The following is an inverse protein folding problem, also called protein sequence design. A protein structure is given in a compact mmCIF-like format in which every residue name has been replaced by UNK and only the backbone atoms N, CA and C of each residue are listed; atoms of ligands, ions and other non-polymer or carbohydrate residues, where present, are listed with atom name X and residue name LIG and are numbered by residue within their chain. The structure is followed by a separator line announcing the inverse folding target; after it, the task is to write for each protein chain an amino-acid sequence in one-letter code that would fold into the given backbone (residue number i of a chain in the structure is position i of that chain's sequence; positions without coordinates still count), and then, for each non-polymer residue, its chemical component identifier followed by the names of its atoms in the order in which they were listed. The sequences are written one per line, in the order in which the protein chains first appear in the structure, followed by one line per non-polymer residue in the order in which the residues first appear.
data_IF_490301985345
#
_entry.id   IF_490301985345
#
_cell.length_a   1.000
_cell.length_b   1.000
_cell.length_c   1.000
_cell.angle_alpha   90.00
_cell.angle_beta   90.00
_cell.angle_gamma   90.00
#
_symmetry.space_group_name_H-M   'P 1'
#
loop_
_entity.id
_entity.type
_entity.pdbx_description
1 polymer ?
#
# COMPACT_ATOMS: atom_id res chain seq x y z
N UNK A 1 -5.77 -2.20 28.58
CA UNK A 1 -4.74 -0.62 28.34
C UNK A 1 -5.86 0.90 29.21
N UNK A 2 -5.01 1.25 30.32
CA UNK A 2 -5.87 2.32 30.95
C UNK A 2 -5.96 3.93 29.69
N UNK A 3 -7.29 3.97 28.93
CA UNK A 3 -7.10 4.90 28.27
C UNK A 3 -6.56 6.11 28.78
N UNK A 4 -5.97 6.97 27.96
CA UNK A 4 -5.44 8.25 28.49
C UNK A 4 -6.47 9.60 28.79
N UNK A 5 -6.02 9.85 29.73
CA UNK A 5 -6.70 10.78 29.79
C UNK A 5 -7.52 11.81 28.85
N UNK A 6 -8.80 12.17 28.51
CA UNK A 6 -9.11 13.34 27.20
C UNK A 6 -8.47 14.64 27.19
N UNK A 7 -8.01 15.37 26.20
CA UNK A 7 -7.74 16.47 26.51
C UNK A 7 -8.46 18.12 27.52
N UNK A 8 -9.81 17.78 27.47
CA UNK A 8 -10.70 18.29 28.24
C UNK A 8 -10.38 17.71 29.39
N UNK A 9 -10.16 16.79 29.66
CA UNK A 9 -9.99 15.78 31.36
C UNK A 9 -8.28 16.93 31.99
N UNK A 10 -7.43 16.78 30.80
CA UNK A 10 -6.28 17.33 31.01
C UNK A 10 -5.98 19.00 31.45
N UNK A 11 -6.90 19.33 31.04
CA UNK A 11 -7.38 21.13 30.46
C UNK A 11 -8.10 21.13 32.16
N UNK A 12 -8.82 20.43 32.34
CA UNK A 12 -9.70 20.67 33.78
C UNK A 12 -9.42 20.56 34.62
N UNK A 13 -8.06 19.37 34.93
CA UNK A 13 -7.27 19.02 35.46
C UNK A 13 -6.18 20.03 36.29
N UNK A 14 -5.42 20.56 34.91
CA UNK A 14 -4.50 21.31 34.73
C UNK A 14 -4.99 23.02 36.10
N UNK A 15 -5.86 23.33 35.08
CA UNK A 15 -6.76 24.34 35.63
C UNK A 15 -7.36 24.10 37.59
N UNK A 16 -7.76 22.82 37.70
CA UNK A 16 -8.26 22.71 39.11
C UNK A 16 -7.05 22.46 40.05
N UNK A 17 -5.98 22.31 39.87
CA UNK A 17 -4.56 22.25 40.68
C UNK A 17 -4.19 23.48 40.88
N UNK A 18 -4.17 24.22 39.56
CA UNK A 18 -3.92 25.54 39.82
C UNK A 18 -4.74 26.18 40.74
N UNK A 19 -5.90 26.38 40.10
CA UNK A 19 -7.41 27.09 41.33
C UNK A 19 -7.13 26.69 43.12
N UNK A 20 -6.60 25.06 43.30
CA UNK A 20 -6.30 24.28 44.14
C UNK A 20 -4.92 25.47 45.24
N UNK A 21 -4.11 25.41 43.93
CA UNK A 21 -3.11 26.10 44.43
C UNK A 21 -2.86 27.34 45.19
N UNK A 22 -3.76 28.22 43.85
CA UNK A 22 -3.74 29.42 44.32
C UNK A 22 -4.81 29.71 45.92
N UNK A 23 -5.65 29.03 45.97
CA UNK A 23 -6.44 28.83 47.00
C UNK A 23 -5.82 28.67 48.42
N UNK A 24 -4.67 27.37 48.10
CA UNK A 24 -3.92 26.92 49.65
C UNK A 24 -2.85 27.77 49.88
N UNK A 25 -2.01 28.54 48.75
CA UNK A 25 -0.92 30.21 48.95
C UNK A 25 -1.65 31.34 49.58
N UNK A 26 -3.24 30.99 49.26
CA UNK A 26 -4.28 32.28 49.84
C UNK A 26 -4.41 32.31 51.43
N UNK A 27 -5.20 30.95 51.54
CA UNK A 27 -5.86 30.40 53.05
C UNK A 27 -5.01 30.10 53.91
N UNK A 28 -3.47 29.07 53.33
CA UNK A 28 -3.17 28.40 54.07
C UNK A 28 -1.84 29.93 54.93
N UNK A 29 -1.48 29.89 53.53
CA UNK A 29 -0.25 31.10 53.78
C UNK A 29 -0.66 32.36 54.57
N UNK A 30 -1.99 33.17 54.47
CA UNK A 30 -2.77 34.03 55.19
C UNK A 30 -2.75 33.69 57.01
N UNK A 31 -3.05 32.41 56.86
CA UNK A 31 -3.40 31.80 58.35
C UNK A 31 -1.72 31.85 59.02
N UNK A 32 -0.85 31.26 58.08
CA UNK A 32 0.63 31.23 58.56
C UNK A 32 1.26 32.61 59.19
N UNK A 33 1.13 33.49 58.06
CA UNK A 33 1.19 34.96 58.26
C UNK A 33 0.80 35.84 59.53
N UNK A 34 -0.44 35.65 59.74
CA UNK A 34 -1.08 36.21 60.62
C UNK A 34 -0.81 35.73 62.20
N UNK A 35 -0.48 34.06 62.10
CA UNK A 35 0.07 33.32 63.43
C UNK A 35 1.39 34.09 63.47
N UNK A 36 1.76 34.17 62.69
CA UNK A 36 3.70 34.56 62.76
C UNK A 36 3.72 36.53 63.07
N UNK A 37 2.74 37.05 62.78
CA UNK A 37 2.71 38.39 63.26
C UNK A 37 1.99 38.49 64.45
N UNK A 38 1.03 38.17 64.28
CA UNK A 38 0.60 37.92 66.32
C UNK A 38 1.53 37.49 67.29
N UNK A 39 2.30 36.75 66.87
CA UNK A 39 3.57 36.10 67.86
C UNK A 39 4.65 37.07 67.75
N UNK A 40 5.25 37.21 66.92
CA UNK A 40 6.54 37.76 66.87
C UNK A 40 6.56 39.34 66.84
N UNK A 41 5.53 39.91 66.15
CA UNK A 41 5.35 41.29 66.21
C UNK A 41 4.00 42.29 66.11
N UNK A 42 3.67 41.98 67.72
CA UNK A 42 2.72 42.97 68.42
C UNK A 42 2.91 43.93 67.64
N UNK A 43 1.30 44.41 67.31
CA UNK A 43 0.91 45.82 66.79
C UNK A 43 1.32 46.34 65.24
N UNK A 44 1.71 44.85 65.04
CA UNK A 44 2.25 45.27 63.39
C UNK A 44 0.61 44.98 62.35
N UNK A 45 -0.65 44.23 63.26
CA UNK A 45 -1.72 44.28 62.43
C UNK A 45 -2.67 45.17 62.79
N UNK A 46 -3.46 45.21 61.82
CA UNK A 46 -4.14 46.93 61.78
C UNK A 46 -5.82 46.73 62.16
N UNK A 47 -6.12 47.50 63.83
CA UNK A 47 -7.23 47.14 64.19
C UNK A 47 -8.24 47.98 63.25
N UNK A 48 -8.13 48.45 62.18
CA UNK A 48 -8.74 49.19 60.99
C UNK A 48 -8.68 48.30 60.02
N UNK A 49 -10.21 49.11 58.54
CA UNK A 49 -10.01 48.14 58.19
C UNK A 49 -9.17 48.71 56.79
N UNK A 50 -8.30 49.57 57.17
CA UNK A 50 -7.56 49.73 56.53
C UNK A 50 -6.10 48.87 56.93
N UNK A 51 -5.51 48.05 55.45
CA UNK A 51 -4.29 46.82 56.26
C UNK A 51 -3.28 48.12 56.47
N UNK A 52 -2.33 47.28 57.47
CA UNK A 52 -0.85 47.67 57.99
C UNK A 52 -0.12 47.97 56.75
N UNK A 53 1.37 48.35 56.80
CA UNK A 53 2.13 48.12 55.82
C UNK A 53 2.75 46.95 55.40
N UNK A 54 2.92 46.02 56.70
CA UNK A 54 3.40 44.70 56.58
C UNK A 54 2.03 43.38 55.82
N UNK A 55 0.73 44.11 56.10
CA UNK A 55 -0.41 43.20 55.64
C UNK A 55 -0.26 44.06 54.24
N UNK A 56 -0.60 45.02 53.45
CA UNK A 56 0.16 45.28 52.15
C UNK A 56 1.09 44.55 51.72
N UNK A 57 2.33 44.67 52.13
CA UNK A 57 3.71 43.46 51.76
C UNK A 57 3.52 42.33 51.61
N UNK A 58 2.38 42.03 52.42
CA UNK A 58 1.77 40.27 52.79
C UNK A 58 0.44 40.24 51.29
N UNK A 59 -0.03 41.03 50.86
CA UNK A 59 -1.41 40.97 49.96
C UNK A 59 -0.25 40.96 48.49
N UNK A 60 0.49 42.04 48.84
CA UNK A 60 1.13 42.16 47.28
C UNK A 60 2.20 40.82 46.47
N UNK A 61 2.29 40.48 48.21
CA UNK A 61 3.32 38.71 47.38
C UNK A 61 2.55 37.79 46.87
N UNK A 62 1.21 37.65 47.91
CA UNK A 62 0.32 36.39 47.58
C UNK A 62 -0.76 36.81 46.12
N UNK A 63 -0.45 37.55 45.89
CA UNK A 63 -1.07 38.59 44.48
C UNK A 63 0.03 38.23 43.69
N UNK A 64 1.46 38.65 43.91
CA UNK A 64 3.06 37.98 42.86
C UNK A 64 2.89 36.48 42.77
N UNK A 65 2.76 35.79 43.57
CA UNK A 65 3.09 34.12 44.01
C UNK A 65 1.74 33.54 43.08
N UNK A 66 0.47 34.02 43.16
CA UNK A 66 -1.00 33.62 42.30
C UNK A 66 -0.69 33.58 40.83
N UNK A 67 -0.07 35.20 40.58
CA UNK A 67 0.05 35.23 38.83
C UNK A 67 1.65 34.50 38.29
N UNK A 68 2.46 34.71 39.05
CA UNK A 68 3.11 33.62 39.18
C UNK A 68 3.25 32.02 38.87
N UNK A 69 2.13 31.27 39.63
CA UNK A 69 1.43 30.37 39.44
C UNK A 69 0.67 30.47 38.21
N UNK A 70 -0.33 31.11 37.80
CA UNK A 70 -0.99 31.39 36.28
C UNK A 70 0.14 31.31 35.45
N UNK A 71 1.03 32.33 35.37
CA UNK A 71 1.71 32.10 34.48
C UNK A 71 2.90 30.91 34.08
N UNK A 72 2.91 30.36 34.86
CA UNK A 72 4.07 28.46 35.26
C UNK A 72 2.89 27.67 34.48
N UNK A 73 1.70 27.53 34.88
CA UNK A 73 0.60 26.93 34.52
C UNK A 73 0.20 27.29 32.88
N UNK A 74 0.19 28.25 32.42
CA UNK A 74 -0.09 28.60 31.35
C UNK A 74 0.66 27.73 30.13
N UNK A 75 2.21 28.76 30.54
CA UNK A 75 3.39 28.08 29.52
C UNK A 75 3.05 26.56 29.47
N UNK A 76 3.33 25.80 30.48
CA UNK A 76 3.19 24.59 30.53
C UNK A 76 2.22 24.00 30.16
N UNK A 77 0.60 24.58 30.01
CA UNK A 77 -0.14 24.30 29.26
C UNK A 77 -0.35 24.62 27.56
N UNK A 78 0.68 25.34 27.40
CA UNK A 78 0.43 25.95 25.91
C UNK A 78 1.65 24.96 25.38
N UNK A 79 2.74 24.46 25.90
CA UNK A 79 3.83 24.18 25.17
C UNK A 79 3.22 22.29 25.26
N UNK A 80 2.19 21.84 26.00
CA UNK A 80 1.78 20.28 25.36
C UNK A 80 0.69 20.69 24.72
N UNK A 81 0.04 21.58 24.48
CA UNK A 81 -1.10 21.21 23.69
C UNK A 81 -1.10 22.30 22.12
N UNK A 82 -0.63 23.30 22.18
CA UNK A 82 -0.66 24.51 20.94
C UNK A 82 0.55 24.05 20.39
N UNK A 83 2.31 23.66 21.28
CA UNK A 83 2.80 23.29 20.40
C UNK A 83 2.46 22.11 19.47
N UNK A 84 2.49 21.12 19.52
CA UNK A 84 2.07 19.47 18.75
C UNK A 84 1.41 20.19 17.87
N UNK A 85 0.21 20.81 18.22
CA UNK A 85 -0.98 21.45 17.20
C UNK A 85 -0.74 22.00 15.83
N UNK A 86 0.21 23.21 16.70
CA UNK A 86 1.33 23.95 15.47
C UNK A 86 2.14 23.06 15.01
N UNK A 87 3.04 22.35 15.10
CA UNK A 87 3.67 21.34 14.50
C UNK A 87 2.99 20.81 13.57
N UNK A 88 1.61 19.86 14.04
CA UNK A 88 0.90 19.55 12.85
C UNK A 88 0.19 20.10 11.68
N UNK A 89 -0.01 21.49 11.89
CA UNK A 89 -0.51 22.89 11.31
C UNK A 89 0.63 22.74 10.11
N UNK A 90 1.84 23.10 10.82
CA UNK A 90 2.47 23.16 9.94
C UNK A 90 3.10 22.45 8.92
N UNK A 91 3.49 20.93 9.04
CA UNK A 91 3.48 20.25 8.48
C UNK A 91 2.41 19.18 7.32
N UNK A 92 1.26 19.50 7.97
CA UNK A 92 0.22 19.47 7.21
C UNK A 92 0.02 20.33 5.67
N UNK A 93 0.57 21.77 6.27
CA UNK A 93 0.24 22.99 5.03
C UNK A 93 1.74 22.57 4.01
N UNK A 94 3.09 21.96 4.23
CA UNK A 94 3.90 21.62 3.45
C UNK A 94 3.93 20.37 3.27
N UNK A 95 3.11 18.90 3.27
CA UNK A 95 2.28 18.01 2.68
C UNK A 95 1.33 18.56 1.39
N UNK A 96 0.47 19.37 2.20
CA UNK A 96 -0.42 20.20 1.33
C UNK A 96 0.71 20.72 -0.20
N UNK A 97 1.54 21.15 -0.09
CA UNK A 97 2.67 21.99 -1.33
C UNK A 97 3.38 20.77 -1.73
N UNK A 98 3.14 19.67 -1.82
CA UNK A 98 3.76 18.39 -2.39
C UNK A 98 5.31 17.64 -1.27
N UNK A 99 5.39 18.45 -0.25
CA UNK A 99 6.60 18.16 0.71
C UNK A 99 6.43 16.89 1.31
N UNK A 100 6.03 16.13 0.92
CA UNK A 100 5.44 14.85 1.19
C UNK A 100 6.84 14.18 2.75
N UNK A 101 8.02 14.56 2.76
CA UNK A 101 8.59 14.19 3.72
C UNK A 101 8.11 14.67 4.93
N UNK A 102 7.54 16.13 4.87
CA UNK A 102 7.14 16.84 6.40
C UNK A 102 6.86 15.55 7.02
N UNK A 103 7.61 16.07 8.58
CA UNK A 103 6.84 15.63 9.93
C UNK A 103 5.96 16.38 11.05
N UNK A 104 5.41 15.71 11.30
CA UNK A 104 5.31 16.87 13.10
C UNK A 104 5.96 16.21 14.15
N UNK A 105 6.79 17.32 14.93
CA UNK A 105 7.44 16.98 15.45
C UNK A 105 6.63 16.48 17.23
N UNK A 106 6.75 15.15 17.79
CA UNK A 106 6.46 14.60 18.89
C UNK A 106 7.01 15.59 19.85
N UNK A 107 6.58 16.58 20.80
CA UNK A 107 7.11 16.76 21.68
C UNK A 107 7.20 15.79 22.97
N UNK A 108 8.26 15.11 24.00
CA UNK A 108 8.18 14.01 24.69
C UNK A 108 7.20 14.10 25.60
N UNK A 109 7.21 15.27 25.89
CA UNK A 109 6.07 15.72 27.22
C UNK A 109 4.59 15.92 26.47
N UNK A 110 4.33 15.44 25.32
CA UNK A 110 2.99 15.65 24.66
C UNK A 110 2.53 14.46 25.28
N UNK A 111 1.43 14.47 25.81
CA UNK A 111 0.33 13.29 26.07
C UNK A 111 -0.83 13.21 25.74
N UNK A 112 -1.85 12.40 25.39
CA UNK A 112 -2.82 11.64 25.25
C UNK A 112 -3.40 12.04 23.95
N UNK A 113 -4.59 12.60 23.73
CA UNK A 113 -4.94 12.74 22.11
C UNK A 113 -4.22 13.98 21.69
N UNK A 114 -3.29 14.74 21.79
CA UNK A 114 -2.52 15.13 21.26
C UNK A 114 -1.11 14.40 20.35
N UNK A 115 -1.07 13.91 21.31
CA UNK A 115 0.38 12.79 20.95
C UNK A 115 -0.56 11.89 19.69
N UNK A 116 -1.48 11.38 19.78
CA UNK A 116 -1.74 10.62 19.72
C UNK A 116 -2.32 11.15 17.96
N UNK A 117 -2.97 12.32 17.36
CA UNK A 117 -3.05 13.39 16.51
C UNK A 117 -1.44 12.97 15.53
N UNK A 118 -0.51 13.67 16.60
CA UNK A 118 0.68 13.56 15.82
C UNK A 118 1.23 12.65 15.14
N UNK A 119 1.00 11.05 16.01
CA UNK A 119 1.35 9.84 15.01
C UNK A 119 0.49 9.33 14.03
N UNK A 120 -1.09 9.71 14.27
CA UNK A 120 -1.97 9.63 13.48
C UNK A 120 -1.73 10.53 11.87
N UNK A 121 -1.49 11.64 12.07
CA UNK A 121 -0.86 12.55 11.01
C UNK A 121 0.75 12.12 10.55
N UNK A 122 1.63 12.02 11.17
CA UNK A 122 3.06 11.03 10.35
C UNK A 122 2.61 9.39 9.76
N UNK A 123 1.08 8.88 9.85
CA UNK A 123 1.34 7.56 9.79
C UNK A 123 0.41 7.89 8.34
N UNK A 124 -0.42 8.74 8.24
CA UNK A 124 -1.15 9.68 6.87
C UNK A 124 -0.15 9.79 6.13
N UNK A 125 1.03 10.69 6.15
CA UNK A 125 2.11 11.44 5.20
C UNK A 125 2.46 10.45 5.08
N UNK A 126 3.45 9.26 5.65
CA UNK A 126 3.97 8.01 5.34
C UNK A 126 3.81 7.40 4.60
N UNK A 127 1.90 7.17 4.23
CA UNK A 127 1.47 6.67 3.71
C UNK A 127 1.42 6.76 2.17
N UNK A 128 0.67 8.03 1.99
CA UNK A 128 0.56 9.35 1.19
C UNK A 128 2.16 9.60 0.56
N UNK A 129 3.28 9.38 1.29
CA UNK A 129 4.80 9.11 0.67
C UNK A 129 4.85 8.19 -0.20
N UNK A 130 4.68 6.92 0.75
CA UNK A 130 4.52 5.59 0.09
C UNK A 130 3.83 5.44 -1.36
N UNK A 131 2.78 5.71 -1.62
CA UNK A 131 2.05 5.58 -2.43
C UNK A 131 2.35 6.70 -3.81
N UNK A 132 3.09 7.96 -3.52
CA UNK A 132 3.81 8.87 -4.27
C UNK A 132 4.84 8.10 -5.04
N UNK A 133 5.45 7.68 -4.18
CA UNK A 133 6.87 6.96 -4.41
C UNK A 133 6.95 5.72 -5.55
N UNK A 134 5.32 4.96 -5.19
CA UNK A 134 5.26 3.69 -5.87
C UNK A 134 4.81 3.97 -7.16
N UNK A 135 3.89 5.19 -7.03
CA UNK A 135 3.58 5.85 -8.40
C UNK A 135 4.21 6.54 -9.34
N UNK A 136 5.51 6.79 -8.64
CA UNK A 136 6.27 7.20 -9.67
C UNK A 136 7.51 6.30 -10.35
N UNK A 137 7.48 5.14 -9.70
CA UNK A 137 8.21 4.05 -10.09
C UNK A 137 7.63 3.58 -10.97
N UNK A 138 6.43 3.22 -10.87
CA UNK A 138 5.47 2.71 -11.66
C UNK A 138 5.26 3.61 -13.58
N UNK A 139 4.87 4.44 -13.13
CA UNK A 139 5.41 5.74 -14.35
C UNK A 139 6.90 5.56 -15.21
N UNK A 140 8.03 5.83 -14.30
CA UNK A 140 9.45 5.15 -14.95
C UNK A 140 9.38 3.76 -15.39
N UNK A 141 8.79 2.56 -14.80
CA UNK A 141 8.66 1.56 -15.45
C UNK A 141 8.32 1.44 -16.58
N UNK A 142 6.95 1.84 -16.57
CA UNK A 142 6.18 2.11 -17.80
C UNK A 142 7.08 2.77 -18.87
N UNK A 143 7.30 3.69 -18.81
CA UNK A 143 7.97 4.57 -19.88
C UNK A 143 9.31 4.33 -20.19
N UNK A 144 10.24 3.06 -19.44
CA UNK A 144 11.15 2.27 -19.45
C UNK A 144 10.47 1.05 -20.44
N UNK A 145 9.79 0.18 -20.20
CA UNK A 145 9.33 -0.99 -21.18
C UNK A 145 9.02 -0.76 -22.07
N UNK A 146 8.07 0.22 -22.51
CA UNK A 146 7.61 0.98 -23.76
C UNK A 146 8.32 1.50 -24.34
N UNK A 147 10.12 2.33 -24.16
CA UNK A 147 10.46 2.98 -25.07
C UNK A 147 11.23 1.89 -25.94
N UNK A 148 11.81 0.56 -25.07
CA UNK A 148 12.74 -0.31 -25.39
C UNK A 148 11.69 -0.68 -26.92
N UNK A 149 10.58 -1.48 -26.97
CA UNK A 149 10.03 -2.17 -28.08
C UNK A 149 9.86 -1.01 -29.45
N UNK A 150 9.27 0.19 -28.69
CA UNK A 150 9.50 1.47 -29.70
C UNK A 150 10.96 1.81 -30.80
N UNK A 151 11.75 1.78 -29.70
CA UNK A 151 13.26 2.26 -30.29
C UNK A 151 13.74 0.78 -31.43
N UNK A 152 13.41 0.27 -30.89
CA UNK A 152 13.64 -1.28 -32.03
C UNK A 152 12.97 -1.33 -33.05
N UNK A 153 11.67 -1.04 -32.90
CA UNK A 153 10.58 -0.94 -34.25
C UNK A 153 11.01 0.46 -34.78
N UNK A 154 11.25 1.33 -34.70
CA UNK A 154 11.97 2.55 -35.26
C UNK A 154 12.77 2.22 -35.59
N UNK A 155 14.07 1.85 -35.58
CA UNK A 155 15.64 1.64 -35.74
C UNK A 155 15.12 0.49 -37.02
N UNK A 156 14.35 -0.52 -36.93
CA UNK A 156 13.86 -1.69 -38.21
C UNK A 156 13.96 -0.76 -39.37
N UNK A 157 12.17 -0.19 -39.23
CA UNK A 157 11.88 0.55 -39.94
C UNK A 157 12.85 1.52 -40.67
N UNK A 158 13.54 2.45 -39.88
CA UNK A 158 14.34 3.64 -40.51
C UNK A 158 15.51 2.85 -41.47
N UNK A 159 16.48 1.57 -41.01
CA UNK A 159 16.99 0.98 -41.91
C UNK A 159 16.33 0.08 -43.14
N UNK A 160 15.15 -0.09 -42.91
CA UNK A 160 14.29 -0.46 -43.95
C UNK A 160 13.92 0.70 -45.11
N UNK A 161 13.68 2.38 -44.86
CA UNK A 161 13.83 3.29 -45.57
C UNK A 161 14.68 3.51 -45.99
N UNK A 162 16.05 3.51 -45.11
CA UNK A 162 17.39 3.99 -45.99
C UNK A 162 18.04 2.90 -46.86
N UNK A 163 17.63 1.90 -46.90
CA UNK A 163 17.68 0.73 -47.93
C UNK A 163 19.10 0.36 -47.44
N UNK A 164 19.49 0.17 -46.16
CA UNK A 164 20.31 -0.71 -44.82
C UNK A 164 19.83 -2.16 -44.64
N UNK A 165 18.63 -2.38 -44.72
CA UNK A 165 17.58 -3.38 -44.59
C UNK A 165 17.31 -3.48 -45.66
N UNK A 166 17.67 -5.13 -46.53
CA UNK A 166 16.40 -5.45 -47.66
C UNK A 166 15.26 -5.61 -47.07
N UNK A 167 13.88 -5.57 -47.86
CA UNK A 167 12.92 -5.99 -47.50
C UNK A 167 12.64 -7.79 -47.35
N UNK A 168 12.71 -8.07 -46.58
CA UNK A 168 11.88 -9.79 -46.28
C UNK A 168 11.03 -10.06 -45.85
N UNK A 169 10.46 -11.25 -45.53
CA UNK A 169 9.25 -11.24 -44.99
C UNK A 169 9.76 -11.80 -43.60
N UNK A 170 11.30 -12.19 -43.38
CA UNK A 170 11.16 -12.45 -41.77
C UNK A 170 11.67 -11.15 -41.13
N UNK A 171 12.02 -9.44 -42.03
CA UNK A 171 11.63 -8.29 -41.22
C UNK A 171 10.28 -8.08 -40.90
N UNK A 172 9.97 -8.30 -41.75
CA UNK A 172 8.35 -7.66 -41.65
C UNK A 172 7.45 -8.50 -40.33
N UNK A 173 8.02 -9.85 -40.31
CA UNK A 173 7.51 -11.05 -39.45
C UNK A 173 8.22 -10.18 -37.89
N UNK A 174 9.18 -10.38 -38.14
CA UNK A 174 9.75 -9.44 -36.80
C UNK A 174 8.97 -8.09 -36.28
N UNK A 175 8.44 -7.09 -37.39
CA UNK A 175 8.22 -6.13 -36.83
C UNK A 175 7.03 -6.12 -36.81
N UNK A 176 5.88 -7.41 -36.96
CA UNK A 176 4.45 -7.97 -36.59
C UNK A 176 4.39 -8.59 -34.91
N UNK A 177 5.87 -8.86 -35.06
CA UNK A 177 6.16 -9.72 -33.61
C UNK A 177 6.20 -8.65 -32.86
N UNK A 178 6.86 -7.52 -33.01
CA UNK A 178 6.93 -6.74 -31.92
C UNK A 178 6.47 -5.88 -31.83
N UNK A 179 5.16 -5.59 -32.80
CA UNK A 179 3.96 -4.48 -32.65
C UNK A 179 3.06 -5.54 -31.68
N UNK A 180 2.72 -6.74 -31.94
CA UNK A 180 1.70 -7.66 -31.00
C UNK A 180 2.22 -7.49 -29.62
N UNK A 181 3.61 -7.82 -29.25
CA UNK A 181 4.26 -7.55 -28.03
C UNK A 181 4.04 -6.45 -27.43
N UNK A 182 4.13 -4.81 -28.12
CA UNK A 182 3.67 -3.93 -27.82
C UNK A 182 2.00 -3.97 -27.08
N UNK A 183 0.97 -3.92 -28.16
CA UNK A 183 -0.24 -4.32 -27.78
C UNK A 183 -0.67 -4.91 -27.16
N UNK A 184 0.35 -6.63 -26.41
CA UNK A 184 0.27 -6.82 -24.98
C UNK A 184 0.41 -6.63 -23.99
N UNK A 185 1.66 -5.85 -23.94
CA UNK A 185 1.96 -4.92 -22.83
C UNK A 185 0.92 -3.79 -22.71
N UNK A 186 0.48 -2.71 -23.81
CA UNK A 186 -0.52 -2.02 -23.55
C UNK A 186 -1.88 -2.68 -22.73
N UNK A 187 -2.34 -3.52 -23.24
CA UNK A 187 -3.70 -4.37 -22.54
C UNK A 187 -3.25 -4.80 -21.22
N UNK A 188 -2.08 -4.83 -21.00
CA UNK A 188 -1.64 -5.58 -19.60
C UNK A 188 -1.51 -4.65 -18.51
N UNK A 189 -1.24 -3.28 -18.81
CA UNK A 189 -0.82 -1.95 -18.18
C UNK A 189 -2.28 -1.64 -18.08
N UNK A 190 -3.47 -1.55 -19.25
CA UNK A 190 -4.73 -1.45 -18.72
C UNK A 190 -5.29 -2.14 -17.88
N UNK A 191 -5.08 -3.60 -17.47
CA UNK A 191 -5.55 -4.65 -17.03
C UNK A 191 -5.34 -3.97 -15.25
N UNK A 192 -4.13 -4.11 -15.25
CA UNK A 192 -3.66 -3.37 -13.96
C UNK A 192 -4.16 -2.62 -13.56
N UNK A 193 -3.91 -0.99 -14.46
CA UNK A 193 -4.86 0.39 -14.18
C UNK A 193 -6.31 0.43 -12.96
N UNK A 194 -7.18 -0.70 -14.36
CA UNK A 194 -8.60 -0.77 -13.91
C UNK A 194 -8.63 -1.68 -12.40
N UNK A 195 -7.82 -2.30 -12.13
CA UNK A 195 -8.00 -3.34 -10.85
C UNK A 195 -7.20 -2.30 -10.14
N UNK A 196 -6.48 -1.69 -9.90
CA UNK A 196 -5.89 -0.65 -8.97
C UNK A 196 -6.93 0.35 -8.57
N UNK A 197 -7.79 0.74 -9.65
CA UNK A 197 -8.93 1.69 -8.97
C UNK A 197 -10.21 1.01 -9.19
N UNK A 198 -10.31 -0.17 -8.95
CA UNK A 198 -11.35 -0.87 -8.99
C UNK A 198 -12.23 -1.31 -9.71
N UNK A 199 -11.91 -0.50 -10.90
CA UNK A 199 -13.01 -0.87 -11.93
C UNK A 199 -12.89 -1.65 -12.93
N UNK A 200 -11.81 -2.88 -12.91
CA UNK A 200 -11.91 -3.97 -13.61
C UNK A 200 -12.95 -4.82 -14.00
N UNK A 201 -13.88 -4.25 -14.52
CA UNK A 201 -15.41 -4.77 -15.15
C UNK A 201 -15.13 -6.29 -16.05
N UNK A 202 -15.47 -7.25 -14.66
CA UNK A 202 -15.39 -8.75 -15.93
C UNK A 202 -16.71 -9.20 -16.66
N UNK A 203 -16.45 -9.62 -17.75
CA UNK A 203 -17.78 -9.97 -18.65
C UNK A 203 -17.63 -11.64 -18.60
N UNK A 204 -18.33 -11.82 -17.12
CA UNK A 204 -18.41 -13.59 -16.78
C UNK A 204 -19.76 -14.13 -17.57
N UNK A 205 -19.33 -15.31 -18.03
CA UNK A 205 -20.30 -16.42 -18.45
C UNK A 205 -19.60 -17.72 -18.15
N UNK A 206 -21.04 -18.50 -18.19
CA UNK A 206 -21.08 -20.00 -17.52
C UNK A 206 -20.26 -20.74 -19.19
N UNK A 207 -18.69 -20.88 -19.20
CA UNK A 207 -18.66 -21.45 -20.73
C UNK A 207 -17.75 -22.57 -20.20
N UNK A 208 -16.90 -23.54 -21.23
CA UNK A 208 -16.70 -24.59 -20.62
C UNK A 208 -14.96 -24.23 -21.29
N UNK A 209 -14.58 -23.73 -19.98
CA UNK A 209 -13.35 -23.03 -19.76
C UNK A 209 -12.21 -23.92 -20.39
N UNK A 210 -12.29 -25.71 -20.14
CA UNK A 210 -11.25 -26.11 -20.68
C UNK A 210 -10.99 -26.30 -22.81
N UNK A 211 -12.47 -25.63 -23.12
CA UNK A 211 -12.20 -25.49 -24.55
C UNK A 211 -11.54 -23.97 -24.74
N UNK A 212 -11.66 -23.47 -23.98
CA UNK A 212 -11.25 -21.88 -24.17
C UNK A 212 -9.88 -22.04 -24.20
N UNK A 213 -9.33 -22.21 -23.38
CA UNK A 213 -7.69 -22.72 -22.73
C UNK A 213 -7.19 -23.63 -23.47
N UNK A 214 -7.52 -24.68 -24.19
CA UNK A 214 -7.44 -25.66 -25.25
C UNK A 214 -6.46 -24.82 -26.38
N UNK A 215 -7.11 -24.16 -26.88
CA UNK A 215 -7.04 -23.32 -28.06
C UNK A 215 -5.31 -22.72 -27.71
N UNK A 216 -5.49 -21.71 -26.71
CA UNK A 216 -4.51 -21.40 -26.32
C UNK A 216 -3.18 -21.97 -25.71
N UNK A 217 -3.06 -23.12 -25.34
CA UNK A 217 -2.33 -24.18 -25.03
C UNK A 217 -1.68 -24.79 -26.38
N UNK A 218 -2.46 -24.92 -27.23
CA UNK A 218 -2.62 -25.26 -28.90
C UNK A 218 -1.55 -24.26 -29.43
N UNK A 219 -1.63 -22.81 -29.59
CA UNK A 219 -1.02 -21.92 -30.04
C UNK A 219 0.67 -22.12 -29.61
N UNK A 220 0.78 -22.60 -28.18
CA UNK A 220 1.87 -22.07 -27.65
C UNK A 220 2.90 -23.46 -27.75
N UNK A 221 1.96 -24.93 -28.19
CA UNK A 221 3.00 -26.25 -28.68
C UNK A 221 3.88 -26.14 -29.36
N UNK A 222 3.74 -25.06 -30.34
CA UNK A 222 5.11 -25.10 -31.57
C UNK A 222 6.21 -24.64 -30.98
N UNK A 223 6.02 -23.42 -30.16
CA UNK A 223 6.81 -22.76 -29.02
C UNK A 223 7.79 -23.33 -28.15
N UNK A 224 6.96 -24.12 -27.42
CA UNK A 224 7.27 -25.13 -26.31
C UNK A 224 8.15 -25.99 -26.64
N UNK A 225 7.52 -26.69 -27.98
CA UNK A 225 8.01 -27.75 -28.54
C UNK A 225 9.68 -27.37 -28.71
N UNK A 226 9.73 -26.08 -29.79
CA UNK A 226 11.43 -26.05 -30.00
C UNK A 226 12.43 -25.22 -29.19
N UNK A 227 11.65 -25.14 -27.75
CA UNK A 227 12.67 -25.07 -26.51
C UNK A 227 12.92 -26.11 -25.71
N UNK A 228 11.95 -27.16 -26.42
CA UNK A 228 12.50 -28.83 -25.42
C UNK A 228 11.38 -29.01 -24.61
N UNK A 229 10.22 -28.61 -24.48
CA UNK A 229 8.88 -28.83 -23.43
C UNK A 229 8.29 -29.39 -24.10
N UNK A 230 7.49 -30.79 -22.89
CA UNK A 230 6.61 -31.67 -23.11
C UNK A 230 5.42 -31.11 -22.28
N UNK A 231 4.23 -30.63 -23.32
CA UNK A 231 3.02 -30.19 -22.72
C UNK A 231 2.25 -31.25 -22.35
N UNK A 232 1.94 -31.04 -21.04
CA UNK A 232 1.02 -32.02 -20.76
C UNK A 232 -0.60 -31.33 -20.74
N UNK A 233 -1.53 -31.64 -20.30
CA UNK A 233 -3.00 -30.96 -20.34
C UNK A 233 -4.04 -31.63 -19.82
N UNK A 234 -4.08 -31.19 -18.28
CA UNK A 234 -4.87 -32.23 -17.20
C UNK A 234 -6.19 -31.20 -16.49
N UNK A 235 -7.29 -31.07 -18.34
CA UNK A 235 -8.23 -30.36 -18.06
C UNK A 235 -9.60 -30.59 -17.99
N UNK A 236 -10.23 -30.25 -16.49
CA UNK A 236 -11.47 -31.31 -16.94
C UNK A 236 -12.62 -30.38 -17.39
N UNK A 237 -13.08 -31.01 -18.53
CA UNK A 237 -14.14 -30.68 -19.49
C UNK A 237 -15.33 -30.71 -19.08
N UNK A 238 -15.50 -31.03 -17.46
CA UNK A 238 -17.03 -31.09 -17.65
C UNK A 238 -17.44 -29.36 -16.40
N UNK A 239 -16.20 -28.89 -16.03
CA UNK A 239 -16.14 -27.71 -15.30
C UNK A 239 -16.64 -26.57 -16.43
N UNK A 240 -17.78 -25.70 -15.55
CA UNK A 240 -18.51 -24.48 -16.56
C UNK A 240 -18.48 -23.90 -15.63
N UNK A 241 -17.49 -22.82 -14.98
CA UNK A 241 -17.24 -22.20 -14.21
C UNK A 241 -17.86 -20.67 -14.52
N UNK A 242 -18.41 -19.74 -13.55
CA UNK A 242 -19.07 -18.41 -14.04
C UNK A 242 -17.34 -17.77 -14.47
N UNK A 243 -16.92 -17.24 -15.10
CA UNK A 243 -15.73 -16.82 -15.23
C UNK A 243 -15.70 -16.13 -16.80
N UNK A 244 -14.79 -14.49 -16.79
CA UNK A 244 -14.28 -14.25 -18.12
C UNK A 244 -13.72 -14.89 -18.80
N UNK A 245 -13.82 -15.48 -19.77
CA UNK A 245 -12.96 -16.42 -20.48
C UNK A 245 -11.98 -15.33 -21.49
N UNK A 246 -11.91 -14.12 -21.95
CA UNK A 246 -11.08 -13.23 -22.63
C UNK A 246 -9.65 -13.25 -21.32
N UNK A 247 -10.83 -12.67 -20.07
CA UNK A 247 -9.44 -12.59 -18.72
C UNK A 247 -8.70 -14.02 -18.41
N UNK A 248 -9.36 -15.16 -18.24
CA UNK A 248 -8.61 -16.47 -18.60
C UNK A 248 -8.00 -17.03 -18.81
N UNK A 249 -8.27 -16.53 -20.33
CA UNK A 249 -7.38 -17.05 -21.62
C UNK A 249 -5.84 -16.09 -21.62
N UNK A 250 -5.75 -14.34 -21.22
CA UNK A 250 -4.66 -14.07 -20.73
C UNK A 250 -4.02 -14.27 -19.88
N UNK A 251 -4.66 -14.43 -18.87
CA UNK A 251 -3.54 -15.08 -17.40
C UNK A 251 -2.97 -16.19 -17.91
N UNK A 252 -3.91 -17.35 -18.40
CA UNK A 252 -2.57 -18.57 -19.15
C UNK A 252 -1.71 -18.32 -20.04
N UNK A 253 -2.23 -17.45 -20.79
CA UNK A 253 -1.25 -16.97 -21.95
C UNK A 253 0.54 -16.30 -20.73
N UNK A 254 -0.24 -15.52 -19.85
CA UNK A 254 1.22 -14.79 -19.12
C UNK A 254 1.90 -16.24 -18.49
N UNK A 255 0.55 -17.08 -17.66
CA UNK A 255 2.11 -18.25 -17.37
C UNK A 255 2.45 -18.98 -18.08
N UNK A 256 2.11 -19.10 -19.23
CA UNK A 256 2.75 -19.84 -20.88
C UNK A 256 4.47 -18.98 -20.91
N UNK A 257 3.75 -17.86 -21.23
CA UNK A 257 4.88 -16.96 -21.60
C UNK A 257 5.92 -16.85 -20.24
N UNK A 258 5.35 -17.07 -19.19
CA UNK A 258 6.75 -16.84 -17.95
C UNK A 258 7.18 -18.44 -18.01
N UNK A 259 6.53 -19.53 -17.92
CA UNK A 259 7.30 -20.76 -18.45
C UNK A 259 8.49 -20.85 -19.27
N UNK A 260 7.92 -20.31 -20.58
CA UNK A 260 8.87 -20.41 -21.68
C UNK A 260 10.03 -19.15 -21.54
N UNK A 261 10.11 -18.66 -20.27
CA UNK A 261 10.86 -17.36 -20.19
C UNK A 261 12.27 -17.96 -19.47
N UNK A 262 11.16 -18.30 -18.07
CA UNK A 262 12.16 -18.53 -16.78
C UNK A 262 12.52 -20.13 -16.47
N UNK A 263 11.45 -21.36 -16.98
CA UNK A 263 11.39 -22.66 -16.82
C UNK A 263 12.65 -23.14 -17.62
N UNK A 264 13.49 -24.45 -17.00
CA UNK A 264 14.60 -25.09 -17.61
C UNK A 264 13.59 -26.27 -18.56
N UNK A 265 13.63 -26.74 -19.47
CA UNK A 265 13.29 -27.82 -20.68
C UNK A 265 12.87 -28.87 -19.74
N UNK A 266 11.81 -29.34 -20.07
CA UNK A 266 11.27 -30.67 -19.11
C UNK A 266 9.49 -30.30 -19.61
N UNK A 267 8.68 -31.06 -18.49
CA UNK A 267 7.43 -31.43 -18.08
C UNK A 267 6.64 -30.40 -18.12
N UNK A 268 5.82 -29.48 -18.77
CA UNK A 268 5.26 -28.44 -18.66
C UNK A 268 3.73 -29.06 -18.15
N UNK A 269 3.18 -28.92 -17.15
CA UNK A 269 1.67 -29.44 -16.97
C UNK A 269 0.82 -27.98 -16.92
N UNK A 270 -0.09 -28.17 -17.54
CA UNK A 270 -1.44 -27.58 -17.28
C UNK A 270 -2.61 -28.16 -16.98
N UNK A 271 -3.16 -27.74 -15.88
CA UNK A 271 -3.62 -28.25 -14.89
C UNK A 271 -5.82 -27.82 -14.78
N UNK A 272 -6.51 -28.09 -14.77
CA UNK A 272 -7.38 -26.56 -14.57
C UNK A 272 -8.61 -28.22 -13.65
N UNK A 273 -8.73 -27.78 -12.12
CA UNK A 273 -9.25 -28.51 -11.67
C UNK A 273 -10.46 -27.75 -10.62
N UNK A 274 -11.59 -28.53 -10.56
CA UNK A 274 -12.03 -28.14 -8.83
C UNK A 274 -11.41 -28.71 -7.53
N UNK A 275 -11.52 -27.89 -6.69
CA UNK A 275 -10.99 -28.50 -5.23
C UNK A 275 -11.85 -27.49 -4.12
N UNK A 276 -12.78 -27.96 -2.98
CA UNK A 276 -13.19 -27.14 -2.52
C UNK A 276 -14.02 -26.00 -2.64
N UNK A 277 -14.91 -26.13 -3.57
CA UNK A 277 -15.42 -25.27 -4.39
C UNK A 277 -14.99 -23.99 -5.03
N UNK A 278 -13.84 -24.26 -5.34
CA UNK A 278 -13.06 -23.22 -6.02
C UNK A 278 -12.61 -23.62 -7.52
N UNK A 279 -12.34 -23.56 -8.37
CA UNK A 279 -12.01 -23.84 -9.65
C UNK A 279 -10.29 -23.51 -9.27
N UNK A 280 -9.41 -24.16 -9.90
CA UNK A 280 -7.78 -23.93 -9.50
C UNK A 280 -7.67 -24.31 -11.29
N UNK A 281 -6.31 -23.19 -12.07
CA UNK A 281 -5.96 -23.12 -13.32
C UNK A 281 -4.78 -23.48 -12.61
N UNK A 282 -3.90 -23.96 -12.77
CA UNK A 282 -2.21 -24.17 -12.85
C UNK A 282 -1.38 -24.49 -13.70
N UNK A 283 0.33 -23.64 -13.90
CA UNK A 283 0.72 -24.64 -14.92
C UNK A 283 1.78 -24.74 -13.82
N UNK A 284 2.67 -25.67 -14.37
CA UNK A 284 3.47 -26.56 -13.00
C UNK A 284 4.65 -26.96 -14.22
N UNK A 285 5.80 -26.47 -13.93
CA UNK A 285 7.07 -26.88 -14.63
C UNK A 285 7.95 -27.59 -14.06
N UNK A 286 9.11 -28.14 -14.02
CA UNK A 286 10.18 -29.00 -13.40
C UNK A 286 11.47 -28.31 -13.39
N UNK A 287 11.17 -26.85 -13.57
CA UNK A 287 12.63 -25.78 -13.46
C UNK A 287 13.43 -26.23 -11.88
N UNK A 288 14.20 -25.17 -11.54
CA UNK A 288 14.66 -25.17 -10.67
C UNK A 288 13.88 -24.53 -9.15
N UNK A 289 13.00 -24.32 -9.80
CA UNK A 289 12.22 -23.77 -8.68
C UNK A 289 11.87 -22.62 -7.92
N UNK A 290 11.41 -21.81 -7.49
CA UNK A 290 11.50 -20.10 -7.10
C UNK A 290 11.61 -20.39 -4.89
N UNK A 291 12.57 -20.09 -4.67
CA UNK A 291 12.69 -19.74 -3.14
C UNK A 291 11.45 -19.10 -2.52
N UNK A 292 11.11 -19.69 -1.12
CA UNK A 292 9.94 -19.69 -0.66
C UNK A 292 9.75 -17.78 -0.21
N UNK A 293 10.91 -17.37 -0.22
CA UNK A 293 10.99 -16.03 0.40
C UNK A 293 10.71 -14.92 -1.04
N UNK A 294 11.06 -15.58 -2.07
CA UNK A 294 10.63 -14.73 -3.31
C UNK A 294 9.08 -15.00 -3.98
N UNK A 295 8.55 -15.97 -3.38
CA UNK A 295 7.03 -16.55 -4.15
C UNK A 295 6.22 -15.81 -3.58
N UNK A 296 5.91 -15.01 -2.42
CA UNK A 296 5.19 -13.81 -2.37
C UNK A 296 5.40 -12.75 -3.28
N UNK A 297 6.73 -12.12 -3.90
CA UNK A 297 6.95 -11.18 -4.27
C UNK A 297 7.18 -11.50 -6.00
N UNK A 298 6.66 -12.59 -6.52
CA UNK A 298 6.58 -12.67 -7.86
C UNK A 298 5.18 -12.27 -8.48
N UNK A 299 4.39 -11.74 -7.85
CA UNK A 299 2.99 -11.32 -8.23
C UNK A 299 3.44 -9.45 -8.61
N UNK A 300 4.44 -9.22 -7.96
CA UNK A 300 4.66 -7.75 -7.80
C UNK A 300 4.89 -7.25 -9.35
N UNK A 301 4.40 -6.09 -10.05
CA UNK A 301 4.56 -5.28 -11.59
C UNK A 301 5.95 -5.18 -11.46
N UNK A 302 6.61 -4.98 -12.19
CA UNK A 302 7.85 -5.05 -12.73
C UNK A 302 9.20 -5.62 -11.67
N UNK A 303 8.78 -6.30 -10.76
CA UNK A 303 9.86 -7.28 -9.87
C UNK A 303 10.42 -8.17 -11.23
N UNK A 304 11.61 -8.19 -11.31
CA UNK A 304 12.43 -9.50 -11.90
C UNK A 304 13.04 -10.30 -10.75
N UNK A 305 13.30 -11.78 -10.78
CA UNK A 305 14.28 -12.41 -10.43
C UNK A 305 15.44 -11.94 -10.26
N UNK A 306 16.57 -12.35 -10.18
CA UNK A 306 18.06 -12.25 -10.68
C UNK A 306 18.61 -11.38 -11.65
N UNK A 307 19.06 -9.83 -11.49
CA UNK A 307 19.45 -9.02 -12.52
C UNK A 307 20.44 -10.14 -13.58
N UNK A 308 20.86 -11.01 -13.39
CA UNK A 308 21.45 -11.82 -13.91
C UNK A 308 21.18 -12.60 -14.94
N UNK A 309 20.38 -12.98 -14.90
CA UNK A 309 19.37 -14.48 -15.60
C UNK A 309 18.67 -13.82 -16.60
N UNK A 310 18.00 -12.88 -16.16
CA UNK A 310 17.05 -11.67 -16.56
C UNK A 310 17.59 -10.74 -18.21
N UNK A 311 18.25 -10.60 -18.05
CA UNK A 311 18.57 -9.56 -19.03
C UNK A 311 18.80 -10.60 -20.94
N UNK A 312 18.51 -11.92 -20.59
CA UNK A 312 18.71 -12.68 -21.92
C UNK A 312 17.51 -12.85 -22.40
N UNK A 313 16.96 -12.85 -21.77
CA UNK A 313 15.01 -13.19 -22.09
C UNK A 313 14.07 -12.32 -21.96
N UNK A 314 14.17 -10.86 -22.09
CA UNK A 314 13.01 -10.02 -21.97
C UNK A 314 12.08 -10.06 -21.86
N UNK A 315 11.32 -10.03 -20.34
CA UNK A 315 10.23 -10.31 -20.20
C UNK A 315 9.56 -8.93 -19.47
N UNK A 316 8.66 -8.23 -19.61
CA UNK A 316 7.97 -6.88 -18.58
C UNK A 316 7.94 -7.03 -17.46
N UNK A 317 8.31 -8.19 -16.84
CA UNK A 317 7.55 -7.71 -15.34
C UNK A 317 6.27 -8.13 -14.66
N UNK A 318 5.24 -8.03 -16.11
CA UNK A 318 4.22 -7.48 -15.70
C UNK A 318 3.34 -9.08 -15.79
N UNK A 319 3.48 -9.55 -16.20
CA UNK A 319 2.60 -11.09 -16.91
C UNK A 319 2.20 -11.81 -15.74
N UNK A 320 3.40 -11.80 -14.44
CA UNK A 320 2.09 -12.57 -13.24
C UNK A 320 1.63 -11.72 -12.45
N UNK A 321 2.19 -10.36 -12.22
CA UNK A 321 0.92 -9.31 -11.70
C UNK A 321 -0.44 -9.30 -12.50
N UNK A 322 -0.45 -9.39 -13.83
CA UNK A 322 -2.45 -9.79 -14.74
C UNK A 322 -2.69 -10.60 -13.61
N UNK A 323 -1.76 -11.84 -13.89
CA UNK A 323 -2.30 -12.91 -13.53
C UNK A 323 -3.20 -12.68 -11.74
N UNK A 324 -2.65 -12.14 -11.08
CA UNK A 324 -3.20 -11.79 -9.91
C UNK A 324 -4.07 -11.03 -10.01
N UNK A 325 -3.94 -9.67 -11.04
CA UNK A 325 -5.17 -9.11 -10.84
C UNK A 325 -6.70 -9.64 -11.61
N UNK A 326 -6.06 -10.48 -12.60
CA UNK A 326 -7.48 -11.28 -13.15
C UNK A 326 -7.79 -12.03 -12.02
N UNK A 327 -7.18 -12.94 -10.87
CA UNK A 327 -7.81 -13.73 -9.62
C UNK A 327 -8.18 -12.80 -8.63
N UNK A 328 -7.91 -11.60 -8.42
CA UNK A 328 -8.47 -11.03 -7.44
C UNK A 328 -9.94 -10.36 -8.01
N UNK A 329 -9.95 -9.79 -9.55
CA UNK A 329 -11.17 -9.44 -10.15
C UNK A 329 -12.53 -10.60 -9.84
N UNK A 330 -11.92 -11.79 -10.19
CA UNK A 330 -12.61 -12.77 -10.00
C UNK A 330 -13.02 -13.03 -8.88
N UNK A 331 -12.45 -12.82 -7.70
CA UNK A 331 -13.00 -12.75 -6.34
C UNK A 331 -11.96 -13.97 -5.71
N UNK A 332 -11.12 -14.46 -5.94
CA UNK A 332 -9.92 -15.08 -5.58
C UNK A 332 -8.67 -14.79 -5.46
N UNK A 333 -7.57 -15.66 -5.48
CA UNK A 333 -6.20 -15.43 -5.37
C UNK A 333 -5.86 -16.18 -5.78
N UNK A 334 -3.95 -15.34 -6.68
CA UNK A 334 -2.89 -16.36 -7.07
C UNK A 334 -2.09 -16.87 -6.44
N UNK A 335 -0.96 -17.51 -6.25
CA UNK A 335 -0.39 -18.45 -5.66
C UNK A 335 1.01 -18.82 -6.32
N UNK A 336 2.05 -18.79 -5.68
CA UNK A 336 3.43 -19.66 -6.68
C UNK A 336 3.52 -20.66 -5.32
N UNK A 337 4.18 -22.06 -5.50
CA UNK A 337 4.41 -23.08 -4.65
C UNK A 337 5.55 -23.71 -5.73
N UNK A 338 6.07 -24.51 -4.91
CA UNK A 338 6.93 -25.65 -5.43
C UNK A 338 6.45 -26.29 -6.25
N UNK A 339 6.35 -26.95 -6.70
CA UNK A 339 5.90 -28.32 -7.92
C UNK A 339 6.84 -29.69 -7.09
N UNK A 340 5.41 -30.69 -7.05
CA UNK A 340 6.08 -32.40 -6.96
C UNK A 340 6.92 -32.59 -7.11
N UNK A 341 7.30 -32.18 -8.66
CA UNK A 341 8.23 -32.41 -9.17
C UNK A 341 9.82 -31.47 -8.95
N UNK A 342 9.92 -30.74 -8.48
CA UNK A 342 10.77 -29.70 -7.85
C UNK A 342 10.95 -28.61 -8.99
N UNK A 343 10.32 -28.31 -9.68
CA UNK A 343 9.98 -27.65 -9.85
C UNK A 343 8.88 -25.92 -9.63
N UNK A 344 8.23 -25.11 -10.03
CA UNK A 344 7.41 -24.05 -9.67
C UNK A 344 5.83 -24.65 -10.32
N UNK A 345 4.79 -24.09 -9.43
CA UNK A 345 3.34 -23.72 -9.47
C UNK A 345 3.19 -23.00 -9.62
N UNK A 346 2.37 -22.15 -10.57
CA UNK A 346 1.86 -21.33 -10.46
C UNK A 346 0.41 -21.41 -10.58
N UNK A 347 -0.68 -21.03 -9.38
CA UNK A 347 -2.03 -21.43 -9.82
C UNK A 347 -2.85 -19.61 -9.00
N UNK A 348 -4.18 -20.20 -10.16
CA UNK A 348 -5.13 -19.14 -9.91
C UNK A 348 -6.52 -19.79 -9.30
N UNK A 349 -7.09 -19.38 -8.20
CA UNK A 349 -7.82 -20.07 -7.43
C UNK A 349 -9.11 -19.03 -7.64
N UNK A 350 -10.48 -19.69 -8.34
CA UNK A 350 -11.26 -18.20 -7.71
C UNK A 350 -12.58 -19.06 -7.21
N UNK A 351 -13.75 -18.48 -7.04
CA UNK A 351 -14.95 -19.47 -6.50
C UNK A 351 -16.00 -19.67 -7.96
N UNK A 352 -16.14 -20.84 -8.46
CA UNK A 352 -17.00 -21.44 -9.28
C UNK A 352 -18.46 -21.17 -9.76
N UNK A 353 -18.88 -20.36 -8.19
CA UNK A 353 -20.57 -19.82 -8.21
C UNK A 353 -19.82 -18.29 -7.70
N UNK A 354 -20.39 -17.36 -8.15
CA UNK A 354 -20.05 -16.00 -7.31
C UNK A 354 -21.78 -15.63 -6.27
N UNK A 355 -20.63 -15.52 -5.14
CA UNK A 355 -21.80 -15.75 -4.06
C UNK A 355 -21.85 -14.61 -3.81
N UNK A 356 -21.36 -13.13 -4.22
CA UNK A 356 -21.45 -11.96 -3.93
C UNK A 356 -22.70 -11.20 -4.95
N UNK A 357 -23.63 -12.19 -5.76
CA UNK A 357 -24.02 -11.32 -7.23
C UNK A 357 -25.38 -12.13 -7.34
N UNK A 358 -26.47 -12.70 -6.30
CA UNK A 358 -27.66 -13.41 -6.62
C UNK A 358 -28.45 -12.50 -8.30
N UNK A 359 -28.25 -13.15 -9.31
CA UNK A 359 -28.63 -12.41 -10.36
C UNK A 359 -30.25 -11.95 -10.29
N UNK A 360 -31.22 -10.94 -10.40
CA UNK A 360 -32.57 -11.18 -10.40
C UNK A 360 -33.05 -11.97 -11.67
N UNK A 361 -33.21 -13.14 -11.39
CA UNK A 361 -34.04 -14.20 -11.93
C UNK A 361 -35.11 -12.97 -12.81
N UNK A 362 -34.60 -12.99 -14.45
CA UNK A 362 -35.10 -12.70 -15.80
C UNK A 362 -36.82 -13.68 -15.71
N UNK A 363 -37.60 -12.86 -15.02
CA UNK A 363 -39.10 -13.77 -15.53
C UNK A 363 -39.30 -13.13 -16.64
N UNK A 364 -39.52 -14.44 -17.38
CA UNK A 364 -40.00 -14.37 -18.92
C UNK A 364 -41.46 -13.97 -19.09
#
# INVERSE_FOLDING_TARGET
MKRAPGLRSQIVQSLAVMALGIILISVFGSYVFYAIAVTYLPGSISETWMPSRVEMVWIVCTIVAALGMAVFVAIRLSRRLITPLNSVAHSLREVAQGKLDARARMDERAMGETAQLVRDFNAMAERLQGMTREREFWNAAIAHELRTPVTILRGRLQGLAEGVFSPSSEIFEGLLRQVEGLSRLIEDLRVLSLNDSGHLELQRDKVRLAEELSSVIHAFATALSARGFVLQQELDTRLKPDCDPVRMRQALMALLENALQHADPGILTVRLEESEGLCCLSVEDEGPGIAIEAAADVFEAFRRGDPSRSRKHGGSGLGLAVVKAIAEAHGGHAVCRSSACGGSSFAIFWPIRDRSNPRPERNA
#
